data_IF_235916893699
#
_entry.id   IF_235916893699
#
_cell.length_a   1.000
_cell.length_b   1.000
_cell.length_c   1.000
_cell.angle_alpha   90.00
_cell.angle_beta   90.00
_cell.angle_gamma   90.00
#
_symmetry.space_group_name_H-M   'P 1'
#
loop_
_entity.id
_entity.type
_entity.pdbx_description
1 polymer ?
#
# COMPACT_ATOMS: atom_id res chain seq x y z
N UNK A 1 -25.52 14.31 -0.44
CA UNK A 1 -24.90 15.82 -0.20
C UNK A 1 -23.67 16.06 0.39
N UNK A 2 -23.36 15.25 1.49
CA UNK A 2 -21.46 14.76 1.70
C UNK A 2 -20.43 14.49 0.64
N UNK A 3 -20.93 13.51 -0.09
CA UNK A 3 -20.65 12.99 -1.41
C UNK A 3 -20.34 14.37 -2.66
N UNK A 4 -20.92 14.92 -3.02
CA UNK A 4 -20.75 16.09 -3.96
C UNK A 4 -19.50 17.24 -3.44
N UNK A 5 -19.34 17.51 -1.72
CA UNK A 5 -18.14 18.09 -1.63
C UNK A 5 -16.99 17.19 -1.26
N UNK A 6 -17.25 15.99 -1.09
CA UNK A 6 -15.85 15.09 -1.78
C UNK A 6 -15.79 15.49 -3.30
N UNK A 7 -16.50 15.46 -3.88
CA UNK A 7 -16.24 15.16 -5.91
C UNK A 7 -15.50 16.68 -6.01
N UNK A 8 -16.09 17.84 -5.06
CA UNK A 8 -15.59 18.65 -5.50
C UNK A 8 -14.02 19.56 -5.39
N UNK A 9 -13.55 18.86 -4.25
CA UNK A 9 -12.02 18.48 -3.43
C UNK A 9 -11.61 18.07 -4.85
N UNK A 10 -11.48 16.49 -5.31
CA UNK A 10 -10.86 16.13 -6.31
C UNK A 10 -11.28 16.32 -7.60
N UNK A 11 -11.92 17.35 -8.05
CA UNK A 11 -12.04 17.36 -9.57
C UNK A 11 -10.98 18.38 -10.26
N UNK A 12 -9.97 19.56 -9.49
CA UNK A 12 -8.98 19.89 -9.64
C UNK A 12 -7.63 19.28 -9.43
N UNK A 13 -7.43 18.20 -8.98
CA UNK A 13 -6.26 17.78 -8.43
C UNK A 13 -5.40 17.13 -9.77
N UNK A 14 -4.36 17.53 -9.64
CA UNK A 14 -3.22 17.14 -10.69
C UNK A 14 -2.43 16.46 -10.13
N UNK A 15 -1.98 15.43 -10.97
CA UNK A 15 -0.83 14.30 -10.54
C UNK A 15 0.75 14.76 -10.75
N UNK A 16 1.50 14.99 -9.47
CA UNK A 16 2.80 15.86 -9.85
C UNK A 16 3.69 15.18 -10.13
N UNK A 17 3.85 14.06 -10.85
CA UNK A 17 4.60 13.23 -11.95
C UNK A 17 4.38 13.40 -13.41
N UNK A 18 2.87 13.11 -14.11
CA UNK A 18 2.30 12.47 -15.29
C UNK A 18 1.88 14.26 -15.57
N UNK A 19 1.34 15.55 -14.59
CA UNK A 19 0.76 16.60 -14.65
C UNK A 19 -0.29 16.50 -15.26
N UNK A 20 -1.18 15.65 -15.29
CA UNK A 20 -2.88 15.25 -15.74
C UNK A 20 -3.48 15.15 -15.06
N UNK A 21 -4.75 15.78 -14.99
CA UNK A 21 -5.68 15.91 -13.83
C UNK A 21 -6.32 14.32 -13.96
N UNK A 22 -6.07 14.06 -12.54
CA UNK A 22 -6.24 12.08 -12.25
C UNK A 22 -7.50 11.92 -12.20
N UNK A 23 -9.02 12.73 -11.98
CA UNK A 23 -9.96 12.88 -11.60
C UNK A 23 -11.00 12.87 -13.45
N UNK A 24 -10.49 13.59 -14.40
CA UNK A 24 -10.48 13.20 -15.68
C UNK A 24 -10.21 12.54 -16.37
N UNK A 25 -9.18 11.71 -15.92
CA UNK A 25 -8.49 10.26 -16.36
C UNK A 25 -9.29 9.31 -15.92
N UNK A 26 -10.37 9.71 -14.45
CA UNK A 26 -10.60 8.60 -13.86
C UNK A 26 -10.32 7.57 -13.13
N UNK A 27 -8.93 7.86 -12.93
CA UNK A 27 -7.90 7.02 -12.49
C UNK A 27 -8.00 7.54 -10.95
N UNK A 28 -7.38 6.20 -10.38
CA UNK A 28 -6.90 6.04 -8.89
C UNK A 28 -6.47 7.24 -8.33
N UNK A 29 -6.39 7.77 -7.26
CA UNK A 29 -5.34 8.54 -6.14
C UNK A 29 -4.56 7.34 -5.53
N UNK A 30 -3.22 7.71 -5.43
CA UNK A 30 -2.20 7.06 -4.64
C UNK A 30 -1.77 8.17 -3.53
N UNK A 31 -2.49 8.09 -2.39
CA UNK A 31 -1.80 8.60 -0.79
C UNK A 31 -1.13 8.14 -0.60
N UNK A 32 -0.04 9.03 0.20
CA UNK A 32 0.92 8.39 0.84
C UNK A 32 1.34 9.48 2.20
N UNK A 33 1.27 8.20 3.22
CA UNK A 33 0.99 8.15 4.48
C UNK A 33 1.85 9.86 4.98
N UNK A 34 3.12 10.01 4.62
CA UNK A 34 3.44 11.27 5.42
C UNK A 34 4.17 12.84 4.39
N UNK A 35 2.72 12.53 3.59
CA UNK A 35 2.94 13.88 2.33
C UNK A 35 1.94 14.38 2.52
N UNK A 36 1.09 15.37 1.45
CA UNK A 36 0.54 15.90 0.47
C UNK A 36 0.45 16.19 -0.55
N UNK A 37 1.55 15.55 -1.45
CA UNK A 37 1.70 15.21 -3.28
C UNK A 37 0.49 14.58 -3.42
N UNK A 38 -0.27 14.58 -4.53
CA UNK A 38 -1.19 13.95 -5.33
C UNK A 38 -0.26 13.12 -6.84
N UNK A 39 -0.96 12.33 -6.50
CA UNK A 39 -0.01 11.47 -7.69
C UNK A 39 -1.09 10.10 -8.11
N UNK A 40 -1.54 10.03 -9.80
CA UNK A 40 -2.04 8.31 -10.15
C UNK A 40 -1.40 7.48 -9.52
N UNK A 41 -2.52 6.41 -9.29
CA UNK A 41 -1.59 5.16 -8.75
C UNK A 41 -0.83 4.69 -9.30
N UNK A 42 -1.21 4.89 -10.86
CA UNK A 42 -0.27 3.77 -11.39
C UNK A 42 1.23 4.81 -11.79
N UNK A 43 1.46 6.46 -11.58
CA UNK A 43 2.62 6.68 -11.89
C UNK A 43 3.21 6.77 -10.51
N UNK A 44 2.61 6.51 -9.42
CA UNK A 44 3.48 6.29 -7.84
C UNK A 44 3.57 4.88 -8.08
N UNK A 45 3.40 3.92 -8.75
CA UNK A 45 3.41 2.91 -8.74
C UNK A 45 4.92 2.37 -9.64
N UNK A 46 4.62 3.24 -10.89
CA UNK A 46 6.25 3.15 -11.75
C UNK A 46 7.27 3.64 -11.23
N UNK A 47 6.70 5.24 -9.99
CA UNK A 47 7.89 5.53 -9.62
C UNK A 47 8.52 4.87 -8.51
N UNK A 48 7.82 4.02 -7.51
CA UNK A 48 8.06 2.79 -7.27
C UNK A 48 9.09 1.83 -7.52
N UNK A 49 8.80 1.11 -8.95
CA UNK A 49 9.29 0.41 -10.17
C UNK A 49 10.87 0.47 -10.86
N UNK A 50 10.50 1.85 -10.57
CA UNK A 50 11.97 2.25 -11.47
C UNK A 50 13.31 1.76 -10.54
N UNK A 51 14.34 1.36 -11.34
CA UNK A 51 15.64 0.58 -10.87
C UNK A 51 16.16 1.38 -10.92
N UNK A 52 16.43 2.42 -11.49
CA UNK A 52 17.73 3.65 -11.73
C UNK A 52 18.11 4.29 -10.80
N UNK A 53 17.00 4.22 -9.69
CA UNK A 53 17.07 5.55 -8.25
C UNK A 53 17.34 4.31 -7.05
N UNK A 54 18.11 4.88 -6.12
CA UNK A 54 18.49 4.00 -5.23
C UNK A 54 17.34 3.95 -4.05
N UNK A 55 17.45 2.63 -3.82
CA UNK A 55 16.18 2.01 -2.99
C UNK A 55 15.20 3.14 -2.06
N UNK A 56 16.36 4.24 -1.68
CA UNK A 56 15.32 5.10 -0.70
C UNK A 56 15.00 6.64 -1.27
N UNK A 57 15.31 6.78 -2.65
CA UNK A 57 14.39 7.55 -3.47
C UNK A 57 13.38 7.19 -3.87
N UNK A 58 13.01 5.65 -4.46
CA UNK A 58 11.93 5.33 -5.17
C UNK A 58 10.52 5.05 -3.85
N UNK A 59 11.47 4.72 -2.61
CA UNK A 59 10.33 4.88 -1.30
C UNK A 59 9.99 6.09 -0.96
N UNK A 60 10.21 7.48 -1.77
CA UNK A 60 10.12 8.46 -1.12
C UNK A 60 9.34 9.36 -1.89
N UNK A 61 8.69 10.48 -1.73
CA UNK A 61 7.87 11.14 -2.55
C UNK A 61 8.22 11.45 -3.72
N UNK A 62 8.30 11.66 -4.60
CA UNK A 62 9.13 12.45 -5.47
C UNK A 62 9.13 13.71 -5.92
N UNK A 63 8.16 14.99 -5.00
CA UNK A 63 8.26 16.30 -4.88
C UNK A 63 8.96 16.04 -3.32
N UNK A 64 8.77 15.88 -2.27
CA UNK A 64 9.52 16.31 -0.69
C UNK A 64 10.19 15.05 -0.53
N UNK A 65 10.95 14.29 -1.27
CA UNK A 65 11.31 13.35 -0.81
C UNK A 65 11.37 12.32 0.91
N UNK A 66 10.16 12.93 1.42
CA UNK A 66 9.69 11.61 2.77
C UNK A 66 9.29 10.86 2.28
N UNK A 67 10.19 9.97 2.90
CA UNK A 67 9.59 8.21 2.86
C UNK A 67 8.65 8.01 3.20
N UNK A 68 8.19 6.82 2.86
CA UNK A 68 6.64 6.17 2.93
C UNK A 68 6.86 4.50 2.89
N UNK A 69 6.43 4.27 3.72
CA UNK A 69 6.08 2.53 3.75
C UNK A 69 5.44 1.98 2.83
N UNK A 70 4.23 2.78 2.69
CA UNK A 70 3.19 2.21 1.41
C UNK A 70 2.32 3.07 0.89
N UNK A 71 1.83 2.73 -0.37
CA UNK A 71 0.82 4.20 -1.32
C UNK A 71 -0.65 3.55 -0.72
N UNK A 72 -1.68 4.24 -0.78
CA UNK A 72 -2.63 3.65 -0.13
C UNK A 72 -3.70 4.67 -1.17
N UNK A 73 -4.69 2.93 -1.98
CA UNK A 73 -5.21 3.51 -3.40
C UNK A 73 -6.53 4.05 -3.29
N UNK A 74 -6.84 5.00 -3.13
CA UNK A 74 -8.32 6.19 -3.17
C UNK A 74 -8.94 6.65 -4.44
N UNK A 75 -9.95 6.43 -4.11
CA UNK A 75 -11.10 7.20 -5.35
C UNK A 75 -11.48 8.78 -5.17
N UNK A 76 -11.22 8.89 -3.64
CA UNK A 76 -11.37 10.15 -3.62
C UNK A 76 -10.17 10.93 -2.94
N UNK A 77 -9.46 11.97 -2.78
CA UNK A 77 -8.33 12.80 -2.93
C UNK A 77 -9.11 13.08 -1.27
N UNK A 78 -8.05 12.88 -0.30
CA UNK A 78 -7.74 13.49 1.19
C UNK A 78 -6.46 13.96 0.76
N UNK A 79 -6.77 15.32 1.35
CA UNK A 79 -5.36 16.21 1.87
C UNK A 79 -4.65 15.57 3.08
N UNK A 80 -4.87 16.81 4.15
CA UNK A 80 -4.53 16.38 5.50
C UNK A 80 -5.66 16.35 5.95
N UNK A 81 -5.49 15.39 7.55
CA UNK A 81 -6.50 15.30 8.58
C UNK A 81 -6.69 14.49 9.65
N UNK A 82 -8.10 14.19 10.22
CA UNK A 82 -8.40 12.96 10.62
C UNK A 82 -9.09 11.95 9.86
N UNK A 83 -8.78 12.61 8.69
CA UNK A 83 -9.57 11.32 7.33
C UNK A 83 -8.81 10.96 7.03
N UNK A 84 -7.02 11.42 6.68
CA UNK A 84 -6.32 10.73 6.18
C UNK A 84 -6.05 9.64 7.02
N UNK A 85 -5.62 10.16 8.54
CA UNK A 85 -5.37 9.00 9.43
C UNK A 85 -6.13 7.51 9.75
N UNK A 86 -7.92 8.07 9.73
CA UNK A 86 -8.55 7.20 9.12
C UNK A 86 -8.60 6.45 7.80
N UNK A 87 -8.35 7.09 7.22
CA UNK A 87 -8.01 5.93 5.86
C UNK A 87 -6.90 5.36 5.95
N UNK A 88 -5.53 5.51 6.62
CA UNK A 88 -4.72 4.72 6.80
C UNK A 88 -4.90 3.35 7.93
N UNK A 89 -5.80 4.01 8.71
CA UNK A 89 -6.03 2.64 9.76
C UNK A 89 -6.90 1.61 8.98
N UNK A 90 -7.87 2.64 8.18
CA UNK A 90 -8.74 1.19 7.71
C UNK A 90 -8.38 0.28 6.86
N UNK A 91 -6.80 0.76 6.15
CA UNK A 91 -6.37 0.52 5.22
C UNK A 91 -5.43 -0.61 5.57
N UNK A 92 -5.38 -0.22 6.82
CA UNK A 92 -3.70 -1.10 7.41
C UNK A 92 -4.89 -2.46 7.56
N UNK A 93 -5.95 -2.14 8.45
CA UNK A 93 -6.93 -3.06 9.19
C UNK A 93 -7.16 -4.16 8.14
N UNK A 94 -7.43 -3.82 6.50
CA UNK A 94 -8.25 -4.57 5.91
C UNK A 94 -7.28 -5.17 4.93
N UNK A 95 -5.95 -4.81 5.17
CA UNK A 95 -4.58 -5.29 4.66
C UNK A 95 -4.12 -6.86 5.64
N UNK A 96 -4.47 -6.27 7.00
CA UNK A 96 -4.39 -7.37 7.84
C UNK A 96 -5.42 -8.36 8.19
N UNK A 97 -6.26 -8.60 7.25
CA UNK A 97 -7.22 -9.70 6.86
C UNK A 97 -6.74 -10.31 5.83
N UNK A 98 -5.93 -9.79 5.08
CA UNK A 98 -5.66 -10.66 3.69
C UNK A 98 -4.37 -11.72 4.30
N UNK A 99 -4.54 -12.68 3.44
CA UNK A 99 -3.16 -13.91 3.74
C UNK A 99 -2.19 -13.16 3.12
N UNK A 100 -0.68 -13.17 3.64
CA UNK A 100 0.49 -12.96 3.52
C UNK A 100 1.43 -13.67 2.22
N UNK A 101 0.99 -13.41 0.66
CA UNK A 101 1.29 -14.18 -0.45
C UNK A 101 3.09 -14.81 -0.44
N UNK A 102 3.85 -14.18 0.61
CA UNK A 102 4.85 -14.47 0.42
C UNK A 102 5.66 -14.99 1.80
N UNK A 103 4.80 -15.54 2.86
CA UNK A 103 5.02 -16.46 4.31
C UNK A 103 4.56 -17.92 3.53
N UNK A 104 5.62 -18.47 3.94
CA UNK A 104 5.17 -20.02 4.08
C UNK A 104 4.76 -20.59 5.34
N UNK A 105 4.15 -21.17 5.38
CA UNK A 105 3.68 -21.87 6.91
C UNK A 105 4.72 -22.50 6.92
N UNK A 106 4.94 -22.72 8.67
CA UNK A 106 5.69 -23.09 9.25
C UNK A 106 7.52 -22.45 9.07
N UNK A 107 7.66 -21.20 8.38
CA UNK A 107 8.99 -20.64 7.91
C UNK A 107 8.90 -19.31 8.59
N UNK A 108 9.58 -19.31 9.40
CA UNK A 108 9.17 -17.34 10.47
C UNK A 108 10.07 -16.76 9.44
N UNK A 109 11.14 -17.08 8.80
CA UNK A 109 12.05 -16.49 8.23
C UNK A 109 11.61 -15.78 6.83
N UNK A 110 10.72 -17.02 6.06
CA UNK A 110 9.72 -16.54 4.66
C UNK A 110 9.38 -14.89 3.72
N UNK A 111 8.99 -14.65 5.33
CA UNK A 111 8.63 -13.21 4.81
C UNK A 111 9.39 -12.45 4.95
N UNK A 112 10.29 -11.84 4.26
CA UNK A 112 11.01 -10.21 4.39
C UNK A 112 10.75 -9.16 5.12
N UNK A 113 9.36 -8.76 5.26
CA UNK A 113 8.83 -8.19 5.96
C UNK A 113 8.29 -8.46 7.24
N UNK A 114 8.91 -9.59 7.85
CA UNK A 114 8.59 -10.34 9.22
C UNK A 114 7.39 -9.68 10.20
N UNK A 115 7.39 -9.46 11.52
CA UNK A 115 6.35 -8.34 12.21
C UNK A 115 6.40 -7.19 11.48
N UNK A 116 6.36 -6.37 10.75
CA UNK A 116 5.93 -5.18 10.19
C UNK A 116 4.95 -5.59 8.78
N UNK A 117 4.97 -6.85 8.43
CA UNK A 117 4.18 -7.33 7.25
C UNK A 117 2.95 -6.86 7.51
N UNK A 118 2.22 -5.83 6.48
CA UNK A 118 0.86 -5.82 6.72
C UNK A 118 -0.23 -6.44 6.60
N UNK A 119 0.21 -7.74 5.83
CA UNK A 119 -0.97 -8.90 6.11
C UNK A 119 -0.54 -9.99 6.91
N UNK A 120 -2.05 -11.09 7.22
CA UNK A 120 -1.71 -12.01 7.83
C UNK A 120 -0.65 -12.96 7.68
N UNK A 121 -0.17 -13.18 8.74
CA UNK A 121 0.94 -14.74 8.64
C UNK A 121 0.10 -15.72 9.11
N UNK A 122 -0.42 -16.81 8.29
CA UNK A 122 -1.26 -17.82 9.18
C UNK A 122 -0.33 -19.06 8.81
N UNK A 123 -0.14 -19.80 9.95
CA UNK A 123 0.31 -21.20 9.70
C UNK A 123 -0.82 -22.73 9.13
N UNK A 124 0.00 -23.64 8.79
CA UNK A 124 -1.13 -24.67 8.17
C UNK A 124 -1.75 -24.79 9.39
N UNK A 125 -1.57 -24.58 10.66
CA UNK A 125 -3.26 -24.44 11.57
C UNK A 125 -3.42 -23.70 12.36
N UNK A 126 -4.16 -22.74 10.80
CA UNK A 126 -4.81 -21.29 10.75
C UNK A 126 -4.33 -20.44 11.92
N UNK A 127 -3.30 -20.65 13.00
CA UNK A 127 -2.83 -19.95 13.97
C UNK A 127 -1.99 -18.62 13.38
N UNK A 128 -2.21 -17.32 13.85
CA UNK A 128 -1.68 -16.26 13.68
C UNK A 128 0.19 -16.73 14.08
N UNK A 129 1.14 -16.53 12.84
CA UNK A 129 1.96 -17.20 12.76
C UNK A 129 3.32 -15.32 13.11
N UNK A 130 3.47 -15.97 14.47
CA UNK A 130 4.89 -14.89 15.25
C UNK A 130 5.54 -14.76 14.43
N UNK A 131 6.12 -13.98 13.69
CA UNK A 131 7.34 -13.72 12.67
C UNK A 131 8.25 -12.59 13.23
N UNK A 132 9.60 -12.67 13.30
CA UNK A 132 10.50 -11.94 13.93
C UNK A 132 10.65 -10.52 13.09
N UNK A 133 11.44 -9.82 13.36
CA UNK A 133 11.61 -8.15 12.65
C UNK A 133 12.06 -8.64 11.62
N UNK A 134 12.37 -7.60 10.54
CA UNK A 134 13.07 -7.96 8.84
C UNK A 134 14.43 -8.04 9.19
N UNK A 135 14.88 -7.16 10.43
CA UNK A 135 16.32 -6.81 10.61
C UNK A 135 17.03 -8.18 10.98
N UNK A 136 15.98 -8.63 12.14
CA UNK A 136 16.71 -10.46 12.36
C UNK A 136 16.76 -11.66 11.67
N UNK A 137 15.47 -11.51 10.61
CA UNK A 137 15.02 -12.16 9.33
C UNK A 137 16.31 -12.16 8.09
N UNK A 138 16.25 -11.06 8.05
CA UNK A 138 18.07 -10.53 7.13
C UNK A 138 18.83 -11.23 8.13
N UNK A 139 18.96 -10.52 9.03
CA UNK A 139 20.76 -11.37 9.78
C UNK A 139 20.64 -12.91 9.92
N UNK A 140 19.68 -13.25 9.90
CA UNK A 140 19.59 -14.94 9.73
C UNK A 140 19.78 -15.14 7.94
N UNK A 141 19.21 -14.47 7.15
CA UNK A 141 19.25 -14.78 5.69
C UNK A 141 20.86 -14.63 4.89
N UNK A 142 21.51 -13.60 5.90
CA UNK A 142 22.75 -13.45 5.31
C UNK A 142 23.34 -14.93 5.83
N UNK A 143 23.21 -15.47 6.79
CA UNK A 143 23.87 -16.59 7.20
C UNK A 143 23.32 -17.87 6.84
N UNK A 144 22.19 -18.10 6.17
CA UNK A 144 21.82 -19.50 5.46
C UNK A 144 22.54 -19.34 4.26
N UNK A 145 23.05 -18.43 3.38
CA UNK A 145 23.43 -18.48 2.10
C UNK A 145 24.85 -17.74 1.79
N UNK A 146 25.34 -18.69 1.24
CA UNK A 146 27.09 -18.61 0.78
C UNK A 146 26.94 -17.28 -0.04
N UNK A 147 27.63 -15.91 0.48
CA UNK A 147 27.58 -14.45 -0.45
C UNK A 147 27.82 -14.45 -1.77
N UNK A 148 27.27 -15.67 -2.89
CA UNK A 148 27.45 -15.31 -4.48
C UNK A 148 26.20 -15.36 -4.51
N UNK A 149 24.51 -15.29 -4.04
CA UNK A 149 23.64 -15.34 -4.78
C UNK A 149 23.09 -14.49 -3.92
N UNK A 150 23.84 -12.63 -3.55
CA UNK A 150 22.81 -11.75 -3.16
C UNK A 150 22.83 -10.54 -4.30
N UNK A 151 23.10 -10.78 -5.91
CA UNK A 151 22.92 -10.59 -6.86
C UNK A 151 21.36 -10.58 -7.27
N UNK A 152 20.85 -11.80 -7.10
CA UNK A 152 19.56 -12.10 -7.97
C UNK A 152 18.02 -11.69 -6.87
N UNK A 153 18.01 -11.48 -6.10
CA UNK A 153 16.78 -11.28 -4.85
C UNK A 153 16.44 -9.68 -4.60
N UNK A 154 16.51 -8.84 -5.80
CA UNK A 154 16.14 -7.83 -5.91
C UNK A 154 14.77 -7.33 -4.70
N UNK A 155 14.31 -6.09 -4.37
CA UNK A 155 13.48 -5.67 -3.45
C UNK A 155 12.09 -5.76 -4.24
N UNK A 156 12.22 -6.58 -4.77
CA UNK A 156 10.71 -6.02 -5.87
C UNK A 156 9.36 -6.88 -5.40
N UNK A 157 9.56 -7.41 -3.87
CA UNK A 157 8.49 -8.08 -3.35
C UNK A 157 6.93 -6.78 -3.22
N UNK A 158 7.28 -5.67 -3.02
CA UNK A 158 6.32 -4.61 -3.01
C UNK A 158 5.87 -4.15 -4.45
N UNK A 159 5.79 -4.53 -5.32
CA UNK A 159 5.24 -4.28 -6.55
C UNK A 159 4.73 -4.96 -7.74
N UNK A 160 3.95 -6.36 -7.39
CA UNK A 160 3.92 -6.98 -8.63
C UNK A 160 2.38 -7.56 -7.56
N UNK A 161 1.18 -6.77 -8.33
CA UNK A 161 -0.06 -7.07 -8.17
C UNK A 161 -1.42 -7.34 -7.17
N UNK A 162 -1.69 -5.81 -6.95
CA UNK A 162 -3.40 -6.21 -6.12
C UNK A 162 -3.73 -4.89 -6.40
N UNK A 163 -4.93 -4.72 -7.49
CA UNK A 163 -5.72 -3.42 -7.77
C UNK A 163 -6.14 -4.19 -9.63
N UNK A 164 -6.98 -4.30 -9.54
CA UNK A 164 -8.21 -4.43 -10.53
C UNK A 164 -9.55 -5.24 -9.94
N UNK A 165 -9.85 -5.42 -8.76
CA UNK A 165 -10.98 -5.73 -8.27
C UNK A 165 -11.10 -5.34 -6.97
N UNK A 166 -10.44 -3.82 -6.83
CA UNK A 166 -10.91 -2.77 -5.43
C UNK A 166 -12.26 -1.51 -5.80
N UNK A 167 -12.78 -2.13 -6.64
CA UNK A 167 -14.20 -0.84 -6.65
C UNK A 167 -15.22 -1.68 -5.73
N UNK A 168 -15.23 -2.47 -5.23
CA UNK A 168 -15.91 -3.01 -3.81
C UNK A 168 -16.13 -2.77 -2.34
N UNK A 169 -15.11 -2.29 -1.93
CA UNK A 169 -14.95 -1.98 -0.45
C UNK A 169 -15.72 -0.62 -0.42
N UNK A 170 -15.02 0.43 -1.40
CA UNK A 170 -15.90 1.77 -0.94
C UNK A 170 -17.45 1.19 -1.48
N UNK A 171 -17.87 0.39 -2.21
CA UNK A 171 -19.40 0.24 -2.21
C UNK A 171 -20.16 -0.36 -0.96
N UNK A 172 -19.26 -0.98 -0.25
CA UNK A 172 -19.99 -1.53 1.03
C UNK A 172 -19.76 -0.68 2.08
N UNK A 173 -19.31 0.64 2.26
CA UNK A 173 -18.97 1.31 3.42
C UNK A 173 -20.41 2.05 3.36
N UNK A 174 -21.34 2.45 1.84
CA UNK A 174 -21.83 3.40 1.91
C UNK A 174 -23.23 2.65 1.51
N UNK A 175 -23.65 1.21 1.47
CA UNK A 175 -24.88 0.74 1.58
C UNK A 175 -25.89 -0.09 2.65
N UNK A 176 -25.37 1.13 3.53
CA UNK A 176 -26.14 0.13 5.04
C UNK A 176 -26.76 1.64 5.27
N UNK A 177 -27.67 2.17 4.62
CA UNK A 177 -28.64 3.01 5.64
C UNK A 177 -30.03 2.76 4.36
N UNK A 178 -30.96 1.94 4.82
CA UNK A 178 -32.47 2.13 3.92
C UNK A 178 -33.05 0.71 4.08
N UNK A 179 -33.93 0.52 4.83
CA UNK A 179 -35.54 -0.54 4.22
C UNK A 179 -35.78 -1.47 5.43
N UNK A 180 -36.14 -0.77 6.84
CA UNK A 180 -37.58 -1.29 7.03
C UNK A 180 -39.06 -1.12 6.18
N UNK A 181 -39.73 -2.10 6.26
CA UNK A 181 -40.80 -1.57 6.13
C UNK A 181 -41.43 -2.60 4.95
N UNK A 182 -41.92 -3.55 4.78
CA UNK A 182 -43.69 -3.78 4.69
C UNK A 182 -44.02 -5.18 5.24
#
# INVERSE_FOLDING_TARGET
MEEAFATEKTIDKTCGICMENVWEKNARFGILQNCRHCFCLDCIRKWRQSQEMESQTVRSCPECRTHSHFVIPAAVWVDEGAEKEKLIEIYQQNMSKKVCKYFKPNDRDSCRFGNKCFYRHENRDGTVAECDSPSEISRRMRHRVPQLVEYFLDDRAYSSSDDDHEAEILAVMFNRQGGFGY
#
